data_IF_862494173539
#
_entry.id   IF_862494173539
#
_cell.length_a   1.000
_cell.length_b   1.000
_cell.length_c   1.000
_cell.angle_alpha   90.00
_cell.angle_beta   90.00
_cell.angle_gamma   90.00
#
_symmetry.space_group_name_H-M   'P 1'
#
loop_
_entity.id
_entity.type
_entity.pdbx_description
1 polymer ?
#
# COMPACT_ATOMS: atom_id res chain seq x y z
N UNK A 1 25.08 10.25 -27.47
CA UNK A 1 24.14 10.41 -26.73
C UNK A 1 22.39 9.53 -26.49
N UNK A 2 22.89 8.29 -25.91
CA UNK A 2 21.29 7.99 -25.76
C UNK A 2 20.51 8.56 -24.59
N UNK A 3 19.67 8.76 -25.47
CA UNK A 3 18.49 9.30 -24.82
C UNK A 3 17.86 8.26 -23.74
N UNK A 4 17.92 7.87 -22.15
CA UNK A 4 17.12 6.82 -22.05
C UNK A 4 15.91 7.20 -21.80
N UNK A 5 14.99 6.58 -22.93
CA UNK A 5 13.77 6.13 -22.56
C UNK A 5 13.49 5.47 -21.26
N UNK A 6 13.27 6.26 -20.46
CA UNK A 6 12.62 6.01 -18.77
C UNK A 6 11.69 4.50 -19.10
N UNK A 7 11.50 3.34 -19.35
CA UNK A 7 10.80 2.58 -19.70
C UNK A 7 9.86 2.32 -18.14
N UNK A 8 8.46 3.15 -18.79
CA UNK A 8 7.42 3.05 -17.72
C UNK A 8 7.49 1.86 -17.16
N UNK A 9 7.27 1.55 -15.95
CA UNK A 9 7.33 -0.08 -15.05
C UNK A 9 5.52 -0.10 -15.63
N UNK A 10 4.91 -0.81 -16.07
CA UNK A 10 3.90 -0.56 -16.36
C UNK A 10 2.66 -0.75 -14.57
N UNK A 11 3.69 -1.50 -13.52
CA UNK A 11 3.36 -1.52 -12.51
C UNK A 11 3.65 0.11 -11.31
N UNK A 12 2.76 1.09 -12.19
CA UNK A 12 2.78 1.76 -11.25
C UNK A 12 1.25 1.52 -10.25
N UNK A 13 2.19 1.45 -9.11
CA UNK A 13 1.31 1.73 -7.76
C UNK A 13 0.80 2.83 -6.90
N UNK A 14 -0.68 2.46 -6.73
CA UNK A 14 -1.23 3.48 -6.30
C UNK A 14 -0.89 3.17 -4.62
N UNK A 15 -0.70 4.56 -3.73
CA UNK A 15 -0.83 4.54 -2.40
C UNK A 15 -1.68 5.83 -1.87
N UNK A 16 -2.35 5.20 -0.69
CA UNK A 16 -3.44 5.79 -0.37
C UNK A 16 -2.93 5.66 1.35
N UNK A 17 -3.33 6.75 1.91
CA UNK A 17 -3.40 6.64 3.50
C UNK A 17 -4.37 6.21 4.14
N UNK A 18 -4.63 5.44 5.07
CA UNK A 18 -5.84 5.00 5.90
C UNK A 18 -5.76 6.02 6.90
N UNK A 19 -7.36 6.40 7.31
CA UNK A 19 -8.45 6.24 6.34
C UNK A 19 -8.86 6.80 5.19
N UNK A 20 -7.97 8.15 4.72
CA UNK A 20 -7.86 8.71 4.04
C UNK A 20 -8.13 8.13 2.34
N UNK A 21 -8.88 7.72 2.10
CA UNK A 21 -9.35 7.05 0.45
C UNK A 21 -9.57 7.98 -0.64
N UNK A 22 -8.86 8.67 -0.79
CA UNK A 22 -9.15 9.64 -1.83
C UNK A 22 -8.78 9.60 -3.24
N UNK A 23 -8.98 9.85 -4.30
CA UNK A 23 -8.67 10.21 -5.69
C UNK A 23 -7.30 10.98 -5.60
N UNK A 24 -7.91 12.38 -4.80
CA UNK A 24 -7.07 13.53 -4.97
C UNK A 24 -5.69 13.62 -4.11
N UNK A 25 -5.52 12.08 -3.22
CA UNK A 25 -4.45 12.30 -2.32
C UNK A 25 -3.59 11.15 -2.71
N UNK A 26 -4.23 11.05 -4.06
CA UNK A 26 -3.09 9.53 -4.41
C UNK A 26 -1.77 10.38 -4.72
N UNK A 27 -0.32 9.49 -4.27
CA UNK A 27 1.12 9.89 -4.45
C UNK A 27 1.10 8.93 -5.64
N UNK A 28 1.10 9.82 -7.13
CA UNK A 28 1.84 9.30 -8.28
C UNK A 28 3.61 9.17 -8.12
N UNK A 29 3.69 8.23 -8.64
CA UNK A 29 5.59 8.31 -8.12
C UNK A 29 6.00 8.29 -6.32
N UNK A 30 5.88 7.28 -5.73
CA UNK A 30 5.65 7.24 -4.37
C UNK A 30 6.92 6.27 -3.88
N UNK A 31 7.78 6.71 -3.09
CA UNK A 31 8.86 6.03 -3.04
C UNK A 31 8.83 5.50 -1.12
N UNK A 32 9.96 4.77 -0.74
CA UNK A 32 9.85 4.33 0.75
C UNK A 32 9.65 5.51 1.73
N UNK A 33 9.66 6.83 1.54
CA UNK A 33 9.98 7.78 2.29
C UNK A 33 8.38 8.46 2.67
N UNK A 34 7.58 7.79 2.00
CA UNK A 34 6.17 8.21 2.21
C UNK A 34 5.13 7.00 2.72
N UNK A 35 6.08 6.53 3.55
CA UNK A 35 5.76 5.45 4.89
C UNK A 35 5.83 5.76 5.41
N UNK A 36 5.05 7.14 6.12
CA UNK A 36 5.70 7.20 7.56
C UNK A 36 5.06 5.74 8.98
N UNK A 37 6.38 5.75 10.03
CA UNK A 37 5.86 4.73 11.12
C UNK A 37 4.52 4.71 12.05
N UNK A 38 4.01 6.14 12.02
CA UNK A 38 2.90 6.47 12.39
C UNK A 38 1.45 5.92 11.65
N UNK A 39 1.55 5.75 10.65
CA UNK A 39 0.46 5.59 9.59
C UNK A 39 -0.05 4.33 9.50
N UNK A 40 -0.88 3.93 8.84
CA UNK A 40 -1.10 2.69 7.83
C UNK A 40 -1.69 2.81 6.60
N UNK A 41 -0.95 1.99 5.16
CA UNK A 41 -1.45 2.56 4.13
C UNK A 41 -1.62 1.56 3.27
N UNK A 42 -1.95 1.39 2.13
CA UNK A 42 -2.89 0.24 0.60
C UNK A 42 -2.28 0.47 -0.15
N UNK A 43 -1.46 0.07 -0.89
CA UNK A 43 -0.68 -0.54 -1.95
C UNK A 43 -1.50 -0.90 -2.82
N UNK A 44 -2.19 -0.79 -3.72
CA UNK A 44 -2.32 -1.77 -5.10
C UNK A 44 -2.00 -1.25 -6.66
N UNK A 45 -1.81 -1.94 -7.51
CA UNK A 45 -1.41 -1.12 -8.65
C UNK A 45 -2.70 -0.49 -9.54
N UNK A 46 -3.21 -0.49 -10.51
CA UNK A 46 -4.46 -0.33 -11.57
C UNK A 46 -5.34 -1.21 -11.83
N UNK A 47 -4.44 -2.50 -11.52
CA UNK A 47 -5.52 -3.58 -11.96
C UNK A 47 -4.94 -4.78 -11.00
N UNK A 48 -5.38 -4.95 -9.78
CA UNK A 48 -4.56 -5.73 -8.46
C UNK A 48 -4.80 -7.14 -8.18
N UNK A 49 -4.35 -7.73 -8.68
CA UNK A 49 -4.87 -9.51 -7.79
C UNK A 49 -4.28 -9.53 -6.58
N UNK A 50 -3.41 -8.46 -6.17
CA UNK A 50 -3.23 -8.11 -4.42
C UNK A 50 -3.51 -6.34 -3.96
N UNK A 51 -3.81 -6.76 -2.82
CA UNK A 51 -3.35 -5.32 -2.47
C UNK A 51 -2.70 -5.38 -0.88
N UNK A 52 -1.91 -4.60 -0.89
CA UNK A 52 -1.23 -4.44 0.22
C UNK A 52 -1.53 -3.60 1.36
N UNK A 53 -1.78 -3.85 2.69
CA UNK A 53 -2.05 -3.13 3.61
C UNK A 53 -0.69 -3.00 4.44
N UNK A 54 -0.05 -1.99 4.09
CA UNK A 54 1.31 -1.26 5.22
C UNK A 54 0.91 -0.90 6.63
N UNK A 55 1.69 -0.69 7.80
CA UNK A 55 1.38 -0.61 8.82
C UNK A 55 2.24 -0.08 9.64
N UNK A 56 2.76 0.79 9.87
CA UNK A 56 4.30 1.48 10.69
C UNK A 56 3.91 0.47 12.09
N UNK A 57 5.39 0.71 12.52
CA UNK A 57 5.44 0.25 14.01
C UNK A 57 4.75 1.07 14.97
N UNK A 58 4.31 2.26 14.52
CA UNK A 58 4.06 3.46 15.99
C UNK A 58 2.39 3.44 15.47
N UNK A 59 2.12 3.02 14.47
CA UNK A 59 0.69 2.92 13.97
C UNK A 59 -0.99 2.83 15.21
N UNK A 60 -1.73 3.44 15.91
CA UNK A 60 -1.72 3.53 16.72
C UNK A 60 -3.62 2.26 16.46
N UNK A 61 -3.85 2.18 15.03
CA UNK A 61 -4.75 1.21 14.81
C UNK A 61 -4.77 -0.16 15.31
N UNK A 62 -3.29 -0.60 15.49
CA UNK A 62 -3.21 -2.12 16.09
C UNK A 62 -1.95 -1.94 16.90
N UNK A 63 -2.20 -3.37 17.95
CA UNK A 63 -0.61 -3.65 18.37
C UNK A 63 0.24 -3.80 17.44
N UNK A 64 1.21 -3.39 16.74
CA UNK A 64 1.77 -3.59 16.41
C UNK A 64 2.85 -5.24 16.44
N UNK A 65 3.44 -5.51 17.70
CA UNK A 65 3.42 -7.02 18.56
C UNK A 65 2.57 -8.19 18.06
N UNK A 66 1.08 -7.87 18.00
CA UNK A 66 -0.33 -8.39 17.97
C UNK A 66 -0.02 -8.72 16.03
N UNK A 67 0.22 -9.50 16.01
CA UNK A 67 0.23 -10.38 14.45
C UNK A 67 -1.10 -10.11 14.11
N UNK A 68 -2.10 -10.79 15.15
CA UNK A 68 -3.56 -11.33 14.62
C UNK A 68 -3.98 -9.60 14.60
N UNK A 69 -4.15 -9.22 15.33
CA UNK A 69 -4.71 -7.71 15.37
C UNK A 69 -3.89 -7.26 14.24
N UNK A 70 -3.06 -6.83 13.77
CA UNK A 70 -2.79 -6.26 13.03
C UNK A 70 -2.99 -7.18 11.71
N UNK A 71 -3.58 -7.99 11.62
CA UNK A 71 -3.88 -8.59 10.40
C UNK A 71 -5.18 -8.17 10.28
N UNK A 72 -6.12 -8.23 11.83
CA UNK A 72 -7.47 -8.08 11.19
C UNK A 72 -8.20 -6.62 11.41
N UNK A 73 -6.96 -6.18 11.22
CA UNK A 73 -7.17 -4.29 11.09
C UNK A 73 -6.90 -4.36 9.38
N UNK A 74 -5.54 -5.22 8.72
CA UNK A 74 -5.48 -5.07 7.40
C UNK A 74 -6.54 -5.18 6.89
N UNK A 75 -7.36 -6.43 7.20
CA UNK A 75 -8.52 -7.14 6.27
C UNK A 75 -9.58 -6.02 6.56
N UNK A 76 -9.93 -5.23 7.80
CA UNK A 76 -10.75 -4.01 8.12
C UNK A 76 -10.64 -2.84 7.24
N UNK A 77 -9.11 -2.48 7.14
CA UNK A 77 -9.01 -1.76 6.21
C UNK A 77 -8.54 -1.62 4.93
N UNK A 78 -8.60 -2.93 4.08
CA UNK A 78 -8.75 -3.36 2.80
C UNK A 78 -10.21 -3.20 2.26
N UNK A 79 -11.35 -3.70 3.33
CA UNK A 79 -12.88 -3.44 2.78
C UNK A 79 -13.09 -2.52 2.87
N UNK A 80 -12.56 -1.59 3.53
CA UNK A 80 -12.59 -0.06 3.83
C UNK A 80 -12.52 0.38 2.32
N UNK A 81 -11.33 0.44 2.25
CA UNK A 81 -10.90 1.06 0.53
C UNK A 81 -11.80 0.20 -0.19
N UNK A 82 -12.47 -0.99 -0.63
CA UNK A 82 -12.70 -1.43 -1.75
C UNK A 82 -14.25 -0.44 -1.76
N UNK A 83 -14.70 -0.31 -0.72
CA UNK A 83 -16.01 0.44 -0.48
C UNK A 83 -16.01 1.61 -0.84
N UNK A 84 -14.57 2.45 -0.59
CA UNK A 84 -14.50 3.94 -1.03
C UNK A 84 -14.44 4.16 -2.75
N UNK A 85 -13.55 3.47 -3.16
CA UNK A 85 -12.88 2.99 -4.55
C UNK A 85 -13.88 2.47 -5.60
N UNK A 86 -14.95 1.96 -4.88
CA UNK A 86 -15.69 0.84 -6.24
C UNK A 86 -14.95 -0.18 -6.51
N UNK A 87 -13.78 -0.82 -6.04
CA UNK A 87 -12.71 -1.70 -6.53
C UNK A 87 -13.58 -2.90 -6.43
N UNK A 88 -14.00 -3.73 -7.23
CA UNK A 88 -14.92 -4.94 -6.89
C UNK A 88 -14.17 -5.73 -7.75
N UNK A 89 -13.37 -6.26 -6.56
CA UNK A 89 -12.47 -7.41 -7.04
C UNK A 89 -12.28 -8.63 -6.10
N UNK A 90 -11.82 -9.99 -6.29
CA UNK A 90 -11.52 -10.60 -5.39
C UNK A 90 -10.09 -10.67 -5.20
N UNK A 91 -9.13 -9.79 -5.48
CA UNK A 91 -7.54 -9.55 -5.03
C UNK A 91 -7.30 -9.65 -3.53
N UNK A 92 -6.01 -10.41 -3.55
CA UNK A 92 -5.67 -11.08 -2.49
C UNK A 92 -5.27 -9.81 -1.71
N UNK A 93 -5.70 -9.89 -0.04
CA UNK A 93 -5.30 -9.00 0.53
C UNK A 93 -4.29 -9.32 1.87
N UNK A 94 -3.02 -9.10 1.45
CA UNK A 94 -2.03 -9.12 2.25
C UNK A 94 -1.78 -7.84 3.34
N UNK A 95 -1.59 -7.69 4.13
CA UNK A 95 -1.17 -7.36 5.77
C UNK A 95 0.49 -7.32 5.70
N UNK A 96 1.17 -6.30 5.77
CA UNK A 96 2.80 -6.01 5.58
C UNK A 96 2.98 -5.00 6.98
N UNK A 97 3.86 -5.29 7.52
CA UNK A 97 4.20 -4.50 8.83
C UNK A 97 5.99 -4.12 8.57
N UNK A 98 5.57 -2.76 8.87
CA UNK A 98 7.14 -1.59 8.95
C UNK A 98 8.25 -2.78 8.89
N UNK A 99 9.13 -2.38 8.51
CA UNK A 99 10.22 -3.80 8.89
C UNK A 99 10.43 -5.09 7.71
N UNK A 100 9.03 -5.69 7.61
CA UNK A 100 8.74 -7.56 6.82
C UNK A 100 8.33 -7.28 5.88
N UNK A 101 8.51 -5.70 5.10
CA UNK A 101 7.82 -6.23 3.61
C UNK A 101 8.36 -7.01 2.89
N UNK A 102 7.39 -7.82 2.33
CA UNK A 102 8.53 -8.85 1.22
C UNK A 102 8.76 -8.49 -0.52
N UNK A 103 10.28 -8.53 -0.69
CA UNK A 103 10.99 -7.79 -2.18
C UNK A 103 9.74 -7.40 -2.91
N UNK A 104 8.41 -8.26 -3.30
CA UNK A 104 7.16 -7.91 -4.37
C UNK A 104 6.31 -6.85 -3.56
N UNK A 105 6.74 -6.58 -2.53
CA UNK A 105 5.95 -5.14 -2.33
C UNK A 105 6.46 -4.09 -2.43
N UNK A 106 7.73 -3.83 -2.80
CA UNK A 106 8.45 -2.58 -3.01
C UNK A 106 8.62 -2.59 -4.74
N UNK A 107 7.63 -3.77 -5.68
CA UNK A 107 7.76 -3.63 -7.12
C UNK A 107 6.89 -2.38 -7.44
N UNK A 108 5.87 -1.72 -6.37
CA UNK A 108 4.99 -0.63 -6.81
C UNK A 108 5.81 0.52 -6.42
N UNK A 109 6.67 0.45 -5.94
CA UNK A 109 7.75 2.36 -5.60
C UNK A 109 8.28 2.08 -6.39
N UNK A 110 8.54 3.79 -6.68
CA UNK A 110 9.95 4.14 -7.34
C UNK A 110 10.75 4.05 -7.03
N UNK A 111 12.20 3.23 -7.33
CA UNK A 111 13.22 3.17 -7.08
C UNK A 111 13.73 4.39 -6.96
N UNK A 112 13.90 4.70 -5.87
CA UNK A 112 15.01 5.73 -5.22
C UNK A 112 16.33 6.19 -5.50
#
# INVERSE_FOLDING_TARGET
>A
GGSGEMEWNDLEGKLFRHPEYRDDDEYFMFDSDDLWPDGAYLVAGTDPERIYVWIGKECAECDYKDVGACTAFGARAAAAFRAASGTHGGAEVQTVREMEEPDVFWDYFVLG
#
